data_IF_598393152688
#
_entry.id   IF_598393152688
#
_cell.length_a   1.000
_cell.length_b   1.000
_cell.length_c   1.000
_cell.angle_alpha   90.00
_cell.angle_beta   90.00
_cell.angle_gamma   90.00
#
_symmetry.space_group_name_H-M   'P 1'
#
loop_
_entity.id
_entity.type
_entity.pdbx_description
1 polymer ?
#
# COMPACT_ATOMS: atom_id res chain seq x y z
N UNK A 1 2.44 -1.49 0.56
CA UNK A 1 3.49 -1.74 -0.25
C UNK A 1 4.49 -2.21 0.90
N UNK A 2 4.61 -2.65 1.95
CA UNK A 2 5.77 -2.87 2.95
C UNK A 2 5.39 -4.04 3.30
N UNK A 3 6.91 -4.85 3.58
CA UNK A 3 6.96 -6.23 3.99
C UNK A 3 5.85 -6.61 4.77
N UNK A 4 5.31 -8.04 4.69
CA UNK A 4 4.50 -8.61 5.54
C UNK A 4 4.48 -8.62 7.36
N UNK A 5 6.13 -8.25 7.66
CA UNK A 5 6.20 -8.31 9.19
C UNK A 5 6.25 -6.38 9.64
N UNK A 6 6.51 -5.71 8.78
CA UNK A 6 6.33 -4.41 8.99
C UNK A 6 4.63 -3.99 9.04
N UNK A 7 4.16 -4.59 7.56
CA UNK A 7 2.38 -4.72 8.12
C UNK A 7 1.97 -5.42 9.23
N UNK A 8 2.74 -6.34 9.82
CA UNK A 8 1.90 -6.60 11.13
C UNK A 8 2.22 -6.09 12.30
N UNK A 9 3.66 -5.61 12.24
CA UNK A 9 3.70 -4.43 13.50
C UNK A 9 3.13 -3.51 13.65
N UNK A 10 2.47 -2.74 12.75
CA UNK A 10 1.43 -1.52 12.46
C UNK A 10 1.22 -1.83 11.06
N UNK A 11 -0.20 -0.97 11.09
CA UNK A 11 -0.62 -0.55 9.67
C UNK A 11 -1.76 0.31 9.69
N UNK A 12 -2.42 0.71 8.99
CA UNK A 12 -3.51 1.98 8.64
C UNK A 12 -4.92 1.12 8.96
N UNK A 13 -5.82 0.88 9.36
CA UNK A 13 -7.09 -0.01 9.75
C UNK A 13 -7.71 -0.69 8.48
N UNK A 14 -8.00 -1.17 8.97
CA UNK A 14 -8.64 -1.92 7.04
C UNK A 14 -7.73 -1.72 6.01
N UNK A 15 -6.52 -1.70 5.86
CA UNK A 15 -5.70 -2.14 4.82
C UNK A 15 -5.26 -3.23 4.36
N UNK A 16 -5.10 -3.48 3.43
CA UNK A 16 -4.81 -5.17 2.76
C UNK A 16 -3.35 -4.57 2.16
N UNK A 17 -2.14 -5.55 2.78
CA UNK A 17 -1.10 -5.79 2.42
C UNK A 17 -1.16 -6.56 1.31
N UNK A 18 -0.20 -5.73 0.16
CA UNK A 18 0.48 -5.96 -0.67
C UNK A 18 1.82 -5.83 -1.05
N UNK A 19 2.79 -6.66 -0.75
CA UNK A 19 4.44 -6.24 -0.65
C UNK A 19 4.59 -5.50 -1.79
N UNK A 20 5.83 -4.49 -2.19
CA UNK A 20 5.92 -4.12 -3.72
C UNK A 20 6.55 -5.32 -4.68
N UNK A 21 6.91 -6.30 -4.02
CA UNK A 21 7.94 -7.02 -4.93
C UNK A 21 6.63 -8.23 -5.18
N UNK A 22 5.62 -8.39 -4.89
CA UNK A 22 4.37 -9.33 -4.92
C UNK A 22 3.54 -8.83 -6.33
N UNK A 23 3.08 -7.40 -5.98
CA UNK A 23 2.68 -6.61 -7.14
C UNK A 23 2.41 -6.46 -8.65
N UNK A 24 4.10 -7.10 -8.77
CA UNK A 24 3.86 -7.37 -10.30
C UNK A 24 3.86 -8.45 -10.51
N UNK A 25 3.72 -9.75 -9.48
CA UNK A 25 3.05 -10.49 -10.11
C UNK A 25 1.51 -11.04 -9.97
N UNK A 26 1.03 -10.26 -9.03
CA UNK A 26 -0.80 -10.22 -8.74
C UNK A 26 -1.56 -8.88 -9.05
N UNK A 27 -1.29 -8.09 -9.31
CA UNK A 27 -1.96 -6.94 -10.33
C UNK A 27 -2.74 -6.78 -11.08
N UNK A 28 -2.66 -8.25 -11.54
CA UNK A 28 -4.15 -8.28 -12.99
C UNK A 28 -5.19 -8.88 -11.64
N UNK A 29 -4.95 -9.25 -10.85
CA UNK A 29 -6.35 -9.53 -9.68
C UNK A 29 -6.98 -8.52 -8.91
N UNK A 30 -5.58 -7.65 -8.86
CA UNK A 30 -6.59 -6.42 -8.93
C UNK A 30 -7.95 -5.35 -9.32
N UNK A 31 -9.16 -5.21 -8.71
CA UNK A 31 -10.06 -4.87 -9.31
C UNK A 31 -10.39 -3.50 -9.94
N UNK A 32 -9.77 -2.98 -11.15
CA UNK A 32 -10.21 -2.03 -11.51
C UNK A 32 -11.09 -0.91 -11.75
N UNK A 33 -12.03 -1.29 -11.24
CA UNK A 33 -13.51 -0.29 -11.21
C UNK A 33 -13.45 0.60 -9.74
N UNK A 34 -12.28 0.45 -9.21
CA UNK A 34 -11.85 1.03 -7.86
C UNK A 34 -11.15 1.62 -7.95
N UNK A 35 -10.59 2.86 -6.89
CA UNK A 35 -9.50 3.71 -6.73
C UNK A 35 -8.82 3.40 -5.55
N UNK A 36 -7.89 3.46 -5.62
CA UNK A 36 -6.52 2.85 -4.64
C UNK A 36 -5.99 3.68 -3.97
N UNK A 37 -5.52 3.68 -2.70
CA UNK A 37 -4.68 4.69 -1.86
C UNK A 37 -3.44 3.68 -1.55
N UNK A 38 -2.07 3.95 -2.10
CA UNK A 38 -1.14 2.76 -1.74
C UNK A 38 -0.28 3.77 -0.62
N UNK A 39 0.06 2.88 0.40
CA UNK A 39 1.51 3.48 1.22
C UNK A 39 2.14 3.03 1.41
N UNK A 40 3.55 3.42 1.98
CA UNK A 40 4.39 2.51 2.69
C UNK A 40 4.71 3.13 4.05
N UNK A 41 6.35 3.00 4.36
CA UNK A 41 6.86 3.55 5.54
C UNK A 41 6.55 4.75 5.40
N UNK A 42 7.79 5.44 4.10
CA UNK A 42 7.97 6.51 4.63
C UNK A 42 7.38 7.44 2.91
N UNK A 43 6.57 6.82 2.42
CA UNK A 43 6.60 7.18 1.07
C UNK A 43 6.95 7.01 -0.12
N UNK A 44 8.07 6.09 -0.04
CA UNK A 44 9.03 6.17 -1.53
C UNK A 44 8.52 4.85 -2.48
N UNK A 45 8.56 3.49 -1.44
CA UNK A 45 7.86 2.34 -1.88
C UNK A 45 6.59 2.54 -2.76
N UNK A 46 5.64 3.65 -2.46
CA UNK A 46 4.27 3.46 -2.68
C UNK A 46 4.15 4.72 -4.20
N UNK A 47 5.24 5.36 -4.32
CA UNK A 47 5.72 5.98 -5.42
C UNK A 47 5.82 5.23 -6.30
N UNK A 48 6.39 4.31 -6.37
CA UNK A 48 6.90 3.25 -7.82
C UNK A 48 5.74 2.21 -7.77
N UNK A 49 4.96 2.16 -7.05
CA UNK A 49 3.76 1.20 -6.84
C UNK A 49 2.45 1.62 -7.22
N UNK A 50 2.37 2.89 -7.18
CA UNK A 50 1.46 4.09 -7.45
C UNK A 50 2.04 4.24 -9.01
N UNK A 51 3.28 5.11 -9.54
CA UNK A 51 3.27 4.59 -11.53
C UNK A 51 3.17 3.51 -12.02
N UNK A 52 3.37 2.09 -11.48
CA UNK A 52 3.67 0.97 -11.86
C UNK A 52 1.84 0.63 -12.01
N UNK A 53 0.94 1.01 -10.96
CA UNK A 53 -0.37 0.77 -11.52
C UNK A 53 -1.16 1.93 -11.82
N UNK A 54 -0.37 3.31 -12.42
CA UNK A 54 -1.25 4.14 -13.06
C UNK A 54 -0.81 3.62 -14.71
N UNK A 55 0.34 3.55 -15.21
CA UNK A 55 0.87 2.82 -16.02
C UNK A 55 0.15 1.68 -17.04
N UNK A 56 -0.59 0.85 -15.81
CA UNK A 56 -1.13 -0.01 -16.05
C UNK A 56 -2.75 -0.03 -16.29
N UNK A 57 -3.01 1.30 -16.08
CA UNK A 57 -4.68 1.88 -16.10
C UNK A 57 -5.45 2.02 -14.68
N UNK A 58 -4.87 2.02 -13.78
CA UNK A 58 -5.63 1.47 -12.39
C UNK A 58 -5.76 3.28 -11.93
N UNK A 59 -6.45 3.50 -10.78
CA UNK A 59 -6.90 4.78 -10.40
C UNK A 59 -6.27 4.72 -8.88
N UNK A 60 -5.43 5.02 -9.08
CA UNK A 60 -4.38 5.03 -8.05
C UNK A 60 -3.61 6.24 -7.49
N UNK A 61 -3.53 6.82 -6.12
CA UNK A 61 -3.15 7.83 -5.23
C UNK A 61 -2.16 7.27 -4.32
N UNK A 62 -1.23 7.74 -4.46
CA UNK A 62 0.11 7.68 -3.35
C UNK A 62 -0.19 8.50 -2.07
N UNK A 63 -0.22 7.57 -0.67
CA UNK A 63 -0.25 8.43 0.82
C UNK A 63 1.42 9.12 0.60
N UNK A 64 1.70 10.53 0.35
CA UNK A 64 2.59 10.80 1.03
C UNK A 64 3.22 11.11 2.44
N UNK A 65 4.49 11.13 2.88
CA UNK A 65 4.50 10.98 3.61
C UNK A 65 4.71 9.46 4.47
N UNK A 66 3.96 8.74 4.13
CA UNK A 66 3.77 7.02 4.10
C UNK A 66 3.08 6.65 5.81
N UNK A 67 3.35 5.94 6.24
CA UNK A 67 3.34 5.07 7.90
C UNK A 67 3.51 6.76 8.65
N UNK A 68 4.50 7.15 8.31
CA UNK A 68 5.14 7.90 9.61
C UNK A 68 4.52 9.42 9.67
N UNK A 69 3.54 9.95 8.65
CA UNK A 69 3.05 10.85 8.95
C UNK A 69 1.85 10.40 8.96
N UNK A 70 1.34 9.40 8.89
CA UNK A 70 0.15 8.52 9.41
C UNK A 70 -0.48 8.89 11.00
N UNK A 71 -1.54 9.98 11.02
CA UNK A 71 -1.90 10.15 12.56
C UNK A 71 -3.51 9.38 12.68
N UNK A 72 -3.96 8.89 12.30
CA UNK A 72 -5.61 7.89 12.00
C UNK A 72 -5.62 6.43 12.65
N UNK A 73 -6.48 5.82 12.63
CA UNK A 73 -6.83 5.01 13.39
C UNK A 73 -5.45 3.17 12.36
N UNK A 74 -5.13 2.41 13.46
CA UNK A 74 -4.20 1.59 13.20
C UNK A 74 -4.06 0.19 14.03
N UNK A 75 -4.39 -0.58 13.27
CA UNK A 75 -4.25 -2.10 13.73
C UNK A 75 -3.04 -2.42 13.36
N UNK A 76 -2.90 -3.17 15.02
CA UNK A 76 -1.36 -3.80 15.26
C UNK A 76 -1.49 -5.49 15.74
N UNK A 77 -0.72 -6.36 15.05
CA UNK A 77 -0.61 -7.41 15.74
C UNK A 77 -0.65 -7.69 16.90
N UNK A 78 -1.65 -8.02 17.35
CA UNK A 78 -1.77 -8.24 18.51
C UNK A 78 -0.51 -10.03 18.58
N UNK A 79 0.28 -9.97 20.04
CA UNK A 79 0.74 -11.10 20.14
C UNK A 79 0.45 -12.17 20.61
#
# INVERSE_FOLDING_TARGET
MREPFEFKEEHIAGAVNIPLNDLLSCFKAIDRSKTYIVVCHAGVRSVAASEFMAEHGYRVKNMNGGMIEWTGEVERGLK
#
